data_IF_416323913990
#
_entry.id   IF_416323913990
#
_cell.length_a   1.000
_cell.length_b   1.000
_cell.length_c   1.000
_cell.angle_alpha   90.00
_cell.angle_beta   90.00
_cell.angle_gamma   90.00
#
_symmetry.space_group_name_H-M   'P 1'
#
loop_
_entity.id
_entity.type
_entity.pdbx_description
1 polymer ?
#
# COMPACT_ATOMS: atom_id res chain seq x y z
N UNK A 1 -3.66 6.52 21.83
CA UNK A 1 -3.45 5.18 21.45
C UNK A 1 -2.74 5.06 20.23
N UNK A 2 -2.28 3.74 19.99
CA UNK A 2 -1.16 3.64 19.26
C UNK A 2 -2.03 2.83 17.80
N UNK A 3 -2.03 4.32 16.49
CA UNK A 3 -2.68 3.46 15.20
C UNK A 3 -1.32 3.01 14.73
N UNK A 4 -0.34 1.64 14.69
CA UNK A 4 0.46 1.13 14.00
C UNK A 4 -0.21 0.71 12.92
N UNK A 5 0.11 2.01 11.41
CA UNK A 5 0.29 1.94 10.28
C UNK A 5 1.29 1.02 9.96
N UNK A 6 1.13 -0.07 9.20
CA UNK A 6 2.72 -1.45 8.74
C UNK A 6 1.83 -1.30 7.11
N UNK A 7 2.81 -0.41 6.60
CA UNK A 7 2.68 -1.30 5.45
C UNK A 7 3.08 -2.50 5.26
N UNK A 8 2.83 -3.34 4.17
CA UNK A 8 3.23 -4.43 3.59
C UNK A 8 4.38 -4.29 2.23
N UNK A 9 5.05 -3.41 2.62
CA UNK A 9 6.16 -3.20 1.59
C UNK A 9 6.93 -4.02 1.85
N UNK A 10 7.70 -5.11 1.96
CA UNK A 10 9.05 -5.59 2.36
C UNK A 10 10.31 -5.01 1.71
N UNK A 11 10.69 -4.15 2.11
CA UNK A 11 12.04 -3.30 1.90
C UNK A 11 13.35 -4.28 1.73
N UNK A 12 12.64 -6.22 1.51
CA UNK A 12 14.15 -6.34 1.22
C UNK A 12 14.39 -6.37 -0.18
N UNK A 13 15.94 -6.05 -0.02
CA UNK A 13 16.55 -5.82 -1.11
C UNK A 13 16.24 -7.03 -2.94
N UNK A 14 14.93 -7.04 -2.61
CA UNK A 14 14.62 -7.98 -3.69
C UNK A 14 12.83 -7.92 -3.50
N UNK A 15 12.26 -7.00 -4.34
CA UNK A 15 10.86 -6.62 -4.25
C UNK A 15 9.85 -7.64 -4.17
N UNK A 16 9.12 -7.91 -3.08
CA UNK A 16 8.03 -8.91 -3.07
C UNK A 16 6.78 -8.64 -3.63
N UNK A 17 6.27 -9.43 -4.25
CA UNK A 17 4.82 -9.76 -4.85
C UNK A 17 3.46 -10.24 -4.06
N UNK A 18 2.67 -10.23 -4.23
CA UNK A 18 1.26 -10.62 -3.40
C UNK A 18 1.87 -12.21 -3.38
N UNK A 19 2.56 -13.49 -3.61
CA UNK A 19 2.63 -14.52 -3.02
C UNK A 19 4.24 -14.63 -2.04
N UNK A 20 4.61 -13.76 -1.84
CA UNK A 20 5.93 -13.74 -0.81
C UNK A 20 5.60 -14.16 0.39
N UNK A 21 5.79 -15.77 0.57
CA UNK A 21 5.61 -16.54 1.92
C UNK A 21 5.35 -15.58 3.11
N UNK A 22 6.58 -14.72 3.22
CA UNK A 22 6.82 -13.50 4.23
C UNK A 22 5.77 -13.12 4.98
N UNK A 23 4.86 -12.49 4.05
CA UNK A 23 3.09 -11.93 4.65
C UNK A 23 2.29 -12.94 5.35
N UNK A 24 2.22 -13.74 4.72
CA UNK A 24 1.07 -15.30 5.27
C UNK A 24 1.79 -15.42 6.59
N UNK A 25 2.92 -16.10 6.82
CA UNK A 25 3.88 -16.26 7.65
C UNK A 25 3.93 -14.68 9.16
N UNK A 26 3.61 -13.58 8.55
CA UNK A 26 3.71 -12.69 9.45
C UNK A 26 2.16 -12.53 9.76
N UNK A 27 1.66 -12.35 9.00
CA UNK A 27 -0.03 -12.34 9.45
C UNK A 27 -0.50 -13.34 10.72
N UNK A 28 -0.06 -15.06 10.47
CA UNK A 28 -0.15 -15.74 11.38
C UNK A 28 0.94 -15.56 12.81
N UNK A 29 2.11 -14.77 12.54
CA UNK A 29 2.44 -14.35 13.61
C UNK A 29 1.86 -13.35 14.43
N UNK A 30 1.32 -12.26 13.79
CA UNK A 30 0.44 -11.43 14.55
C UNK A 30 -0.91 -11.82 15.35
N UNK A 31 -1.35 -13.14 14.70
CA UNK A 31 -2.38 -13.86 15.11
C UNK A 31 -2.30 -14.58 16.70
N UNK A 32 -0.31 -14.82 16.64
CA UNK A 32 -0.25 -15.72 17.62
C UNK A 32 0.35 -15.01 18.96
N UNK A 33 0.28 -13.47 18.89
CA UNK A 33 0.97 -12.90 20.07
C UNK A 33 -0.54 -12.41 20.80
N UNK A 34 -0.88 -13.24 21.88
CA UNK A 34 -1.84 -12.22 22.66
C UNK A 34 -1.44 -11.09 23.37
N UNK A 35 -0.19 -10.83 23.63
CA UNK A 35 0.42 -9.93 24.66
C UNK A 35 0.87 -8.37 23.54
N UNK A 36 0.66 -8.60 22.30
CA UNK A 36 1.09 -7.62 21.30
C UNK A 36 -0.07 -6.47 21.69
N UNK A 37 -0.06 -5.12 20.96
CA UNK A 37 -0.60 -4.23 20.85
C UNK A 37 -1.50 -4.63 19.42
N UNK A 38 -2.58 -4.13 19.77
CA UNK A 38 -3.86 -4.41 18.64
C UNK A 38 -3.62 -3.26 17.40
N UNK A 39 -3.53 -3.53 16.67
CA UNK A 39 -3.63 -3.13 15.39
C UNK A 39 -4.65 -2.75 14.63
N UNK A 40 -4.79 -1.24 14.59
CA UNK A 40 -6.30 -0.42 14.43
C UNK A 40 -6.34 -0.33 12.97
N UNK A 41 -5.76 -0.31 12.45
CA UNK A 41 -5.52 -0.18 10.70
C UNK A 41 -4.27 -0.99 10.15
N UNK A 42 -4.50 -1.42 9.30
CA UNK A 42 -3.30 -2.31 8.91
C UNK A 42 -3.62 -1.79 7.05
N UNK A 43 -2.00 -1.23 5.96
CA UNK A 43 -2.47 -1.12 4.94
C UNK A 43 -1.66 -1.88 4.05
N UNK A 44 -2.24 -2.47 3.32
CA UNK A 44 -1.99 -3.37 2.15
C UNK A 44 -1.73 -2.93 1.03
N UNK A 45 -0.22 -2.63 0.66
CA UNK A 45 0.09 -2.06 -1.02
C UNK A 45 0.73 -2.82 -1.62
N UNK A 46 0.30 -3.71 -2.54
CA UNK A 46 0.95 -4.69 -3.58
C UNK A 46 0.36 -4.27 -4.70
N UNK A 47 0.81 -4.65 -6.12
CA UNK A 47 0.40 -4.96 -7.24
C UNK A 47 1.25 -4.61 -7.89
N UNK A 48 2.53 -3.40 -7.95
CA UNK A 48 3.70 -2.83 -8.44
C UNK A 48 4.41 -4.07 -9.14
N UNK A 49 4.78 -4.86 -8.17
CA UNK A 49 5.90 -6.26 -9.24
C UNK A 49 4.94 -7.38 -9.64
N UNK A 50 3.59 -7.47 -8.85
CA UNK A 50 2.72 -8.24 -9.05
C UNK A 50 2.08 -7.77 -10.87
N UNK A 51 2.21 -6.64 -11.12
CA UNK A 51 1.71 -6.37 -12.86
C UNK A 51 2.95 -6.19 -13.56
N UNK A 52 4.31 -6.84 -13.43
CA UNK A 52 5.09 -7.17 -14.36
C UNK A 52 4.64 -8.34 -15.41
N UNK A 53 5.55 -8.00 -16.60
CA UNK A 53 5.76 -9.09 -17.24
C UNK A 53 5.67 -10.69 -17.11
N UNK A 54 5.29 -11.23 -17.67
CA UNK A 54 5.00 -12.47 -17.23
C UNK A 54 5.94 -13.49 -17.17
N UNK A 55 7.02 -13.56 -18.06
CA UNK A 55 8.77 -13.43 -17.76
C UNK A 55 8.96 -12.97 -16.79
N UNK A 56 9.07 -12.52 -16.03
CA UNK A 56 9.33 -11.62 -14.53
C UNK A 56 8.94 -12.59 -13.22
N UNK A 57 10.39 -13.28 -12.41
CA UNK A 57 9.62 -14.07 -11.00
C UNK A 57 9.06 -13.56 -10.27
N UNK A 58 8.64 -11.94 -10.86
CA UNK A 58 7.60 -10.88 -9.80
C UNK A 58 6.47 -11.10 -10.47
N UNK A 59 5.54 -11.82 -11.67
CA UNK A 59 4.68 -11.62 -11.80
C UNK A 59 3.65 -12.54 -11.51
N UNK A 60 2.24 -12.26 -10.79
CA UNK A 60 1.19 -12.84 -10.51
C UNK A 60 0.26 -12.72 -11.47
N UNK A 61 -0.60 -13.86 -11.95
CA UNK A 61 -1.31 -13.08 -13.11
C UNK A 61 -3.00 -12.98 -12.28
N UNK A 62 -3.56 -11.60 -13.14
CA UNK A 62 -4.30 -10.92 -12.09
C UNK A 62 -5.83 -11.43 -11.51
N UNK A 63 -5.82 -12.92 -12.00
CA UNK A 63 -6.81 -13.45 -11.04
C UNK A 63 -6.50 -13.83 -9.83
N UNK A 64 -5.07 -14.40 -9.48
CA UNK A 64 -4.76 -14.92 -8.87
C UNK A 64 -4.11 -13.42 -7.73
N UNK A 65 -3.79 -12.80 -8.28
CA UNK A 65 -3.11 -11.07 -7.56
C UNK A 65 -4.27 -10.91 -6.92
N UNK A 66 -5.60 -11.06 -7.00
CA UNK A 66 -6.94 -10.53 -6.86
C UNK A 66 -7.14 -11.28 -5.55
N UNK A 67 -7.53 -12.61 -6.03
CA UNK A 67 -7.46 -13.86 -4.95
C UNK A 67 -6.46 -13.36 -3.53
N UNK A 68 -5.09 -13.77 -3.63
CA UNK A 68 -4.78 -13.03 -3.24
C UNK A 68 -5.10 -11.99 -2.03
N UNK A 69 -5.15 -10.93 -2.24
CA UNK A 69 -5.51 -9.91 -1.49
C UNK A 69 -6.45 -9.92 -0.49
N UNK A 70 -7.76 -10.91 -1.60
CA UNK A 70 -9.14 -11.47 -0.46
C UNK A 70 -8.59 -12.13 0.44
N UNK A 71 -7.54 -13.14 0.51
CA UNK A 71 -7.33 -14.34 0.93
C UNK A 71 -6.48 -13.39 2.40
N UNK A 72 -5.53 -12.31 2.24
CA UNK A 72 -5.20 -11.75 2.81
C UNK A 72 -6.00 -11.07 4.01
N UNK A 73 -6.76 -10.08 3.25
CA UNK A 73 -8.09 -9.79 4.37
C UNK A 73 -9.05 -10.22 5.17
N UNK A 74 -9.11 -11.59 4.87
CA UNK A 74 -10.28 -12.49 4.95
C UNK A 74 -8.68 -12.96 6.27
N UNK A 75 -7.82 -13.75 6.42
CA UNK A 75 -6.42 -13.84 7.26
C UNK A 75 -6.43 -13.25 8.25
N UNK A 76 -6.36 -11.55 7.65
CA UNK A 76 -6.15 -10.26 8.76
C UNK A 76 -7.50 -10.55 9.85
N UNK A 77 -8.97 -10.55 9.10
CA UNK A 77 -9.72 -10.34 10.10
C UNK A 77 -10.08 -11.73 10.92
N UNK A 78 -9.39 -12.67 10.48
CA UNK A 78 -9.56 -14.18 11.27
C UNK A 78 -8.67 -14.06 12.39
N UNK A 79 -7.34 -13.17 12.30
CA UNK A 79 -6.58 -12.68 13.58
C UNK A 79 -6.88 -12.03 14.69
N UNK A 80 -7.42 -10.53 13.86
CA UNK A 80 -8.21 -10.11 14.86
C UNK A 80 -9.69 -9.14 14.13
N UNK A 81 -10.41 -9.69 14.30
CA UNK A 81 -11.89 -8.75 13.63
C UNK A 81 -11.96 -7.29 13.73
N UNK A 82 -11.44 -6.85 14.85
CA UNK A 82 -11.24 -5.20 14.76
C UNK A 82 -10.28 -4.49 13.82
N UNK A 83 -9.56 -5.35 13.31
CA UNK A 83 -8.39 -4.40 12.67
C UNK A 83 -8.99 -4.15 11.19
N UNK A 84 -9.38 -2.50 11.37
CA UNK A 84 -9.45 -2.16 9.76
C UNK A 84 -8.51 -1.91 8.91
N UNK A 85 -8.82 -2.84 7.67
CA UNK A 85 -7.95 -2.98 6.31
C UNK A 85 -8.16 -2.11 5.12
N UNK A 86 -7.31 -1.68 4.59
CA UNK A 86 -6.95 -0.28 3.78
C UNK A 86 -6.16 -0.87 2.51
N UNK A 87 -7.23 -1.37 1.31
CA UNK A 87 -6.18 -1.04 0.30
C UNK A 87 -5.50 -0.32 -0.61
N UNK A 88 -4.21 -0.25 -0.95
CA UNK A 88 -3.92 0.77 -1.90
C UNK A 88 -3.71 0.36 -3.05
N UNK A 89 -4.14 1.12 -4.22
CA UNK A 89 -3.96 0.58 -5.73
C UNK A 89 -1.82 0.72 -5.96
N UNK A 90 -1.36 -0.23 -6.86
CA UNK A 90 -0.32 0.35 -7.29
C UNK A 90 -0.54 1.89 -7.92
N UNK A 91 0.62 2.40 -8.19
CA UNK A 91 0.78 3.54 -8.60
C UNK A 91 1.16 3.10 -9.95
N UNK A 92 0.81 4.50 -10.85
CA UNK A 92 0.36 4.25 -12.65
C UNK A 92 2.74 4.24 -12.61
N UNK A 93 2.74 3.37 -13.43
CA UNK A 93 3.97 3.32 -14.34
C UNK A 93 4.37 4.41 -14.98
N UNK A 94 5.43 5.02 -15.25
CA UNK A 94 6.35 5.49 -16.19
C UNK A 94 6.96 5.18 -17.38
N UNK A 95 6.47 4.30 -18.46
CA UNK A 95 6.84 3.66 -19.02
C UNK A 95 8.40 3.95 -19.93
N UNK A 96 8.49 5.55 -20.41
CA UNK A 96 8.94 6.05 -21.14
C UNK A 96 10.48 6.36 -20.13
N UNK A 97 9.93 6.77 -18.76
CA UNK A 97 11.31 6.78 -17.56
C UNK A 97 11.43 5.12 -17.16
N UNK A 98 10.36 4.83 -17.18
CA UNK A 98 11.03 3.26 -16.83
C UNK A 98 11.79 2.50 -17.72
N UNK A 99 11.92 2.80 -19.32
CA UNK A 99 12.43 2.08 -20.07
C UNK A 99 14.29 2.98 -20.10
N UNK A 100 14.41 4.05 -19.91
CA UNK A 100 15.51 4.61 -19.55
C UNK A 100 16.19 4.31 -18.84
N UNK A 101 15.51 4.18 -17.69
CA UNK A 101 15.79 3.50 -16.10
C UNK A 101 16.70 2.16 -16.74
N UNK A 102 15.80 1.44 -16.93
CA UNK A 102 16.23 -0.23 -17.07
C UNK A 102 17.52 -0.12 -18.90
N UNK A 103 17.20 0.43 -19.41
CA UNK A 103 18.48 0.53 -20.49
C UNK A 103 19.56 1.23 -20.15
N UNK A 104 19.63 2.06 -19.12
CA UNK A 104 20.65 2.97 -18.27
C UNK A 104 21.43 2.06 -17.52
N UNK A 105 20.94 0.41 -17.19
CA UNK A 105 22.19 -0.13 -16.18
C UNK A 105 22.85 -1.21 -16.94
N UNK A 106 24.32 -1.52 -15.88
CA UNK A 106 25.09 -1.97 -16.07
C UNK A 106 24.69 -3.25 -17.06
N UNK A 107 24.28 -4.10 -16.89
CA UNK A 107 23.15 -4.93 -17.62
C UNK A 107 22.02 -4.03 -18.45
N UNK A 108 21.65 -3.98 -19.33
CA UNK A 108 20.36 -3.25 -19.84
C UNK A 108 19.29 -3.92 -19.64
N UNK A 109 17.99 -3.69 -19.23
CA UNK A 109 16.80 -4.80 -19.31
C UNK A 109 16.00 -4.22 -19.93
N UNK A 110 15.17 -4.81 -20.59
CA UNK A 110 13.49 -4.48 -21.50
C UNK A 110 13.04 -4.08 -20.69
N UNK A 111 11.14 -3.50 -20.81
CA UNK A 111 10.36 -2.47 -20.71
C UNK A 111 9.75 -4.20 -19.55
N UNK A 112 9.66 -3.77 -17.99
CA UNK A 112 8.87 -4.70 -17.26
C UNK A 112 7.91 -4.46 -16.69
N UNK A 113 6.89 -3.82 -17.52
CA UNK A 113 6.09 -3.29 -16.67
C UNK A 113 5.13 -2.41 -18.51
N UNK A 114 4.00 -2.50 -18.13
CA UNK A 114 3.13 -1.54 -19.01
C UNK A 114 2.10 -0.90 -18.26
N UNK A 115 1.59 0.18 -18.86
CA UNK A 115 1.07 1.24 -17.94
C UNK A 115 -0.63 0.94 -17.95
N UNK A 116 -0.85 -0.18 -19.26
CA UNK A 116 -2.28 -0.84 -19.33
C UNK A 116 -2.45 -1.87 -18.30
N UNK A 117 -0.93 -2.94 -18.31
CA UNK A 117 -1.26 -3.67 -16.93
C UNK A 117 -1.28 -3.30 -15.51
N UNK A 118 -0.22 -2.24 -15.04
CA UNK A 118 -0.43 -1.15 -14.00
C UNK A 118 -1.65 -0.84 -13.77
N UNK A 119 -2.29 -0.78 -14.74
CA UNK A 119 -3.94 -0.21 -14.30
C UNK A 119 -4.84 -1.12 -14.27
N UNK A 120 -4.94 -2.09 -14.68
CA UNK A 120 -5.84 -3.12 -14.57
C UNK A 120 -5.29 -4.42 -13.64
N UNK A 121 -3.98 -3.57 -12.57
CA UNK A 121 -3.80 -4.53 -11.15
C UNK A 121 -4.28 -3.24 -10.32
N UNK A 122 -4.50 -2.15 -10.51
CA UNK A 122 -5.14 -1.53 -9.76
C UNK A 122 -6.95 -1.41 -9.70
N UNK A 123 -7.32 -1.37 -10.74
CA UNK A 123 -8.95 -1.65 -10.94
C UNK A 123 -8.92 -3.48 -9.97
N UNK A 124 -7.83 -4.43 -10.07
CA UNK A 124 -7.90 -5.84 -9.55
C UNK A 124 -8.18 -5.27 -8.02
N UNK A 125 -7.24 -4.46 -7.03
CA UNK A 125 -7.18 -3.62 -5.98
C UNK A 125 -8.25 -3.52 -5.62
N UNK A 126 -9.32 -2.59 -6.08
CA UNK A 126 -10.57 -1.90 -6.01
C UNK A 126 -11.40 -2.91 -6.13
N UNK A 127 -11.34 -4.00 -7.22
CA UNK A 127 -12.33 -5.53 -7.13
C UNK A 127 -12.40 -6.01 -5.63
N UNK A 128 -10.99 -6.46 -5.19
CA UNK A 128 -10.93 -7.20 -4.07
C UNK A 128 -11.26 -6.29 -2.82
N UNK A 129 -11.15 -4.78 -2.66
CA UNK A 129 -11.46 -3.89 -1.56
C UNK A 129 -13.03 -4.32 -1.51
N UNK A 130 -13.82 -3.95 -2.64
CA UNK A 130 -14.89 -4.11 -2.83
C UNK A 130 -15.82 -5.78 -2.62
N UNK A 131 -15.00 -6.69 -2.91
CA UNK A 131 -15.51 -7.93 -2.37
C UNK A 131 -15.39 -7.88 -0.78
N UNK A 132 -14.46 -7.99 -0.65
CA UNK A 132 -14.45 -8.00 0.63
C UNK A 132 -14.66 -7.10 2.39
N UNK A 133 -15.16 -6.04 1.52
CA UNK A 133 -15.96 -4.38 1.79
C UNK A 133 -14.97 -3.92 3.11
N UNK A 134 -14.05 -3.83 2.41
CA UNK A 134 -12.79 -2.94 3.31
C UNK A 134 -12.40 -1.66 2.40
N UNK A 135 -12.01 -0.71 2.97
CA UNK A 135 -11.85 0.44 2.17
C UNK A 135 -10.22 0.58 1.24
N UNK A 136 -10.37 1.16 0.51
CA UNK A 136 -9.62 1.38 -0.68
C UNK A 136 -8.84 3.00 -0.79
N UNK A 137 -7.29 3.26 -1.29
CA UNK A 137 -7.08 4.25 -1.68
C UNK A 137 -6.37 4.23 -3.31
N UNK A 138 -7.34 4.96 -3.95
CA UNK A 138 -6.95 4.87 -4.73
C UNK A 138 -5.81 5.95 -5.73
N UNK A 139 -4.52 5.13 -5.28
CA UNK A 139 -3.19 6.13 -5.67
C UNK A 139 -2.99 6.09 -6.97
N UNK A 140 -3.74 5.23 -8.11
CA UNK A 140 -3.28 5.03 -9.29
C UNK A 140 -4.11 6.09 -9.84
N UNK A 141 -5.56 6.19 -9.48
CA UNK A 141 -6.28 7.75 -10.22
C UNK A 141 -5.47 8.90 -9.72
N UNK A 142 -5.27 8.77 -7.89
CA UNK A 142 -4.94 10.30 -7.79
C UNK A 142 -3.54 10.55 -8.21
N UNK A 143 -2.43 9.68 -8.32
CA UNK A 143 -1.13 10.27 -9.47
C UNK A 143 -1.43 10.80 -10.73
N UNK A 144 -2.15 9.69 -11.63
CA UNK A 144 -2.60 10.16 -13.13
C UNK A 144 -3.57 11.45 -13.06
N UNK A 145 -4.28 11.83 -12.11
CA UNK A 145 -4.99 13.10 -11.89
C UNK A 145 -4.29 14.18 -11.97
N UNK A 146 -3.34 13.97 -10.59
CA UNK A 146 -2.45 15.14 -10.30
C UNK A 146 -1.40 15.06 -11.16
N UNK A 147 -0.95 13.89 -12.35
CA UNK A 147 -0.16 14.33 -13.88
C UNK A 147 -1.10 14.49 -14.78
N UNK A 148 -2.09 15.32 -14.68
CA UNK A 148 -3.10 16.11 -15.95
C UNK A 148 -3.53 14.68 -16.81
N UNK A 149 -3.35 13.30 -16.56
CA UNK A 149 -3.56 12.33 -17.82
C UNK A 149 -2.76 12.23 -18.31
N UNK A 150 -1.41 12.62 -18.67
CA UNK A 150 0.16 12.71 -19.04
C UNK A 150 0.74 11.46 -18.42
N UNK A 151 1.19 10.31 -19.04
CA UNK A 151 2.34 9.69 -18.65
C UNK A 151 3.82 10.50 -18.33
N UNK A 152 4.13 11.07 -19.31
CA UNK A 152 5.46 12.11 -19.06
C UNK A 152 5.47 13.18 -17.87
N UNK A 153 4.36 13.65 -17.33
CA UNK A 153 4.37 13.97 -15.99
C UNK A 153 4.19 13.43 -15.24
N UNK A 154 3.82 11.75 -14.80
CA UNK A 154 4.62 11.42 -13.59
C UNK A 154 5.78 11.04 -13.39
N UNK A 155 6.74 11.78 -14.41
CA UNK A 155 8.09 11.77 -13.80
C UNK A 155 8.23 12.67 -12.55
N UNK A 156 7.34 13.81 -12.52
CA UNK A 156 7.23 14.74 -11.36
C UNK A 156 7.31 13.76 -10.11
N UNK A 157 6.44 12.63 -10.23
CA UNK A 157 6.07 12.26 -9.31
C UNK A 157 7.08 10.37 -8.74
N UNK A 158 7.23 10.29 -10.34
CA UNK A 158 8.20 8.96 -10.12
C UNK A 158 10.04 9.43 -10.38
N UNK A 159 10.45 8.68 -9.51
CA UNK A 159 12.08 8.47 -9.42
C UNK A 159 12.64 8.11 -10.71
N UNK A 160 12.21 6.78 -10.68
CA UNK A 160 12.83 5.63 -12.11
C UNK A 160 11.68 4.97 -12.90
N UNK A 161 10.50 6.21 -13.01
CA UNK A 161 9.33 5.10 -14.07
C UNK A 161 8.58 4.27 -12.80
N UNK A 162 9.23 4.42 -11.20
CA UNK A 162 8.43 3.23 -10.52
C UNK A 162 8.19 3.56 -8.90
N UNK A 163 9.31 3.99 -8.77
CA UNK A 163 9.66 4.52 -7.28
C UNK A 163 9.31 5.81 -7.20
N UNK A 164 7.79 6.53 -6.14
CA UNK A 164 7.27 7.41 -5.75
C UNK A 164 8.93 8.41 -5.13
N UNK A 165 8.85 9.75 -5.47
CA UNK A 165 9.04 11.03 -5.06
C UNK A 165 8.53 11.61 -3.92
N UNK A 166 9.80 12.17 -3.16
CA UNK A 166 8.56 12.76 -1.93
C UNK A 166 7.45 13.42 -2.43
N UNK A 167 7.34 14.23 -3.81
CA UNK A 167 5.91 14.94 -4.04
C UNK A 167 5.08 13.41 -4.46
N UNK A 168 5.37 12.34 -5.11
CA UNK A 168 4.44 11.17 -5.47
C UNK A 168 3.84 10.66 -3.86
N UNK A 169 4.80 10.55 -3.23
CA UNK A 169 4.33 10.19 -1.56
C UNK A 169 3.64 11.28 -0.90
N UNK A 170 3.70 12.64 -1.19
CA UNK A 170 2.60 13.65 -0.75
C UNK A 170 1.22 13.20 -0.88
N UNK A 171 0.86 12.98 -2.49
CA UNK A 171 -0.24 12.87 -2.70
C UNK A 171 -1.10 11.54 -2.45
N UNK A 172 -0.13 10.09 -1.77
CA UNK A 172 -0.28 8.92 -1.08
C UNK A 172 -0.95 9.51 0.39
N UNK A 173 -0.41 9.92 0.76
CA UNK A 173 -0.62 10.61 2.11
C UNK A 173 -1.60 11.54 1.80
N UNK A 174 -2.31 12.68 1.31
CA UNK A 174 -3.34 13.07 1.54
C UNK A 174 -4.60 12.23 1.41
N UNK A 175 -4.57 11.17 0.15
CA UNK A 175 -5.66 10.34 -0.50
C UNK A 175 -5.76 9.19 0.60
N UNK A 176 -4.94 8.64 1.31
CA UNK A 176 -4.71 7.64 2.26
C UNK A 176 -5.57 8.50 3.91
N UNK A 177 -4.81 9.75 3.90
CA UNK A 177 -5.59 11.15 5.31
C UNK A 177 -7.06 11.08 5.06
N UNK A 178 -7.56 11.37 3.41
CA UNK A 178 -9.31 11.51 3.28
C UNK A 178 -9.39 10.25 3.46
N UNK A 179 -9.21 9.04 3.00
CA UNK A 179 -9.76 8.25 3.47
C UNK A 179 -10.07 7.83 4.86
N UNK A 180 -9.29 7.65 5.48
CA UNK A 180 -9.36 7.23 6.96
C UNK A 180 -9.89 8.31 7.45
N UNK A 181 -10.04 9.75 7.23
CA UNK A 181 -11.30 10.45 7.89
C UNK A 181 -12.55 10.36 7.19
N UNK A 182 -13.17 10.02 6.31
CA UNK A 182 -14.23 9.80 5.76
C UNK A 182 -14.88 8.30 5.81
N UNK A 183 -13.80 7.26 6.44
CA UNK A 183 -14.14 5.87 6.45
C UNK A 183 -13.91 5.45 7.98
N UNK A 184 -12.74 5.85 9.01
CA UNK A 184 -12.21 5.44 9.90
C UNK A 184 -11.90 6.72 10.68
N UNK A 185 -12.90 7.60 10.76
CA UNK A 185 -12.49 8.73 11.49
C UNK A 185 -12.59 9.14 12.77
N UNK A 186 -12.49 7.81 13.59
CA UNK A 186 -12.41 7.72 15.04
C UNK A 186 -10.86 7.14 15.30
N UNK A 187 -10.24 6.90 14.12
CA UNK A 187 -8.47 6.70 14.43
C UNK A 187 -7.61 7.52 13.33
N UNK A 188 -8.51 8.51 12.86
CA UNK A 188 -8.24 9.90 12.44
C UNK A 188 -7.27 10.18 13.73
N UNK A 189 -5.57 11.00 12.99
CA UNK A 189 -4.60 11.53 14.14
C UNK A 189 -5.13 12.86 15.00
N UNK A 190 -6.35 13.07 14.88
CA UNK A 190 -7.24 14.85 15.53
C UNK A 190 -8.28 14.12 16.47
N UNK A 191 -8.60 12.40 16.48
CA UNK A 191 -9.56 12.16 17.27
C UNK A 191 -9.19 11.16 18.31
N UNK A 192 -7.95 10.37 17.55
CA UNK A 192 -7.15 9.96 18.59
C UNK A 192 -6.91 10.48 19.80
N UNK A 193 -7.49 10.25 21.09
CA UNK A 193 -6.95 10.74 22.26
C UNK A 193 -5.55 10.15 22.54
N UNK A 194 -4.69 10.86 23.56
CA UNK A 194 -3.42 10.75 24.13
C UNK A 194 -3.25 9.32 25.14
N UNK A 195 -2.44 8.39 24.80
CA UNK A 195 -2.43 7.28 25.44
C UNK A 195 -1.74 7.44 27.17
N UNK A 196 -1.29 8.69 27.57
CA UNK A 196 -0.61 9.26 28.72
C UNK A 196 -1.78 10.86 28.75
N UNK A 197 -1.80 10.86 29.96
CA UNK A 197 -1.97 12.69 30.49
C UNK A 197 -0.75 13.69 29.55
N UNK A 198 -1.06 14.59 29.30
CA UNK A 198 -0.40 15.53 29.17
C UNK A 198 0.41 15.76 29.94
N UNK A 199 1.52 16.31 29.94
CA UNK A 199 2.73 16.82 31.03
C UNK A 199 1.90 17.83 32.18
N UNK A 200 1.43 19.03 31.40
CA UNK A 200 1.21 19.92 32.14
C UNK A 200 -0.46 19.16 33.05
N UNK A 201 -0.70 18.13 32.90
CA UNK A 201 -1.36 17.46 33.91
C UNK A 201 -1.59 16.81 34.93
N UNK A 202 0.02 16.16 34.51
CA UNK A 202 0.96 15.96 35.16
C UNK A 202 1.16 16.54 36.69
N UNK A 203 1.62 17.14 36.26
CA UNK A 203 2.01 18.55 37.45
C UNK A 203 1.22 19.21 38.85
N UNK A 204 -0.26 18.66 38.08
CA UNK A 204 -1.25 18.96 39.23
C UNK A 204 -1.74 17.96 39.78
N UNK A 205 -1.12 16.62 39.61
CA UNK A 205 -1.65 15.48 40.04
C UNK A 205 -0.81 14.85 41.27
N UNK A 206 -0.34 15.27 42.01
CA UNK A 206 0.86 15.57 43.41
C UNK A 206 1.32 14.01 43.49
N UNK A 207 2.02 13.43 42.66
CA UNK A 207 3.37 12.87 42.83
C UNK A 207 4.84 13.28 44.05
#
# INVERSE_FOLDING_TARGET
MYVKLTSVDQGTTEGGNSESGSIRSWIQCLAAQSHAAKIKILVVWFGANDACVESSSQHVPLPKFIANLKDMVSLIHSADPETRVILITPPPVNTHQRTADLSSRVTPLALDRTFEATRAYAEGVKEAAAASKVSVVDVWTALWTAAEEREEALSEYLSDGLHLRPEGYAVVYEALMKTIEQEHADLHYERIGYVFPVWTELATSGI
#
